data_IF_218524381895
#
_entry.id   IF_218524381895
#
_cell.length_a   1.000
_cell.length_b   1.000
_cell.length_c   1.000
_cell.angle_alpha   90.00
_cell.angle_beta   90.00
_cell.angle_gamma   90.00
#
_symmetry.space_group_name_H-M   'P 1'
#
loop_
_entity.id
_entity.type
_entity.pdbx_description
1 polymer ?
#
# COMPACT_ATOMS: atom_id res chain seq x y z
N UNK A 1 20.71 13.76 1.94
CA UNK A 1 21.01 12.53 1.24
C UNK A 1 22.55 12.04 0.27
N UNK A 2 23.23 11.33 0.24
CA UNK A 2 24.82 11.74 -0.17
C UNK A 2 24.52 11.36 -1.51
N UNK A 3 23.35 10.22 -2.30
CA UNK A 3 23.76 9.95 -3.57
C UNK A 3 22.57 10.77 -4.24
N UNK A 4 22.83 12.08 -4.95
CA UNK A 4 21.92 12.55 -5.85
C UNK A 4 21.52 12.14 -6.77
N UNK A 5 22.06 11.04 -7.41
CA UNK A 5 21.18 10.40 -8.40
C UNK A 5 19.89 9.53 -7.96
N UNK A 6 20.07 9.37 -6.79
CA UNK A 6 18.97 8.73 -6.36
C UNK A 6 17.79 9.12 -5.35
N UNK A 7 17.91 11.12 -5.79
CA UNK A 7 17.07 11.75 -4.65
C UNK A 7 15.83 11.69 -5.56
N UNK A 8 14.44 11.86 -5.02
CA UNK A 8 13.52 11.95 -5.25
C UNK A 8 12.86 10.48 -5.70
N UNK A 9 11.88 10.34 -6.59
CA UNK A 9 11.67 8.55 -7.24
C UNK A 9 12.56 8.09 -8.56
N UNK A 10 13.98 8.68 -8.21
CA UNK A 10 15.09 8.01 -9.08
C UNK A 10 15.43 6.90 -8.71
N UNK A 11 14.69 5.75 -8.22
CA UNK A 11 15.31 4.81 -7.99
C UNK A 11 14.25 3.56 -8.64
N UNK A 12 14.67 2.48 -8.62
CA UNK A 12 13.76 1.48 -9.06
C UNK A 12 12.70 1.29 -8.31
N UNK A 13 11.54 0.94 -9.94
CA UNK A 13 10.52 1.21 -9.87
C UNK A 13 9.66 0.71 -8.52
N UNK A 14 9.65 -0.78 -8.34
CA UNK A 14 9.69 -1.45 -7.03
C UNK A 14 10.10 -1.33 -5.61
N UNK A 15 10.97 -0.52 -5.60
CA UNK A 15 11.42 0.41 -4.16
C UNK A 15 11.01 2.06 -4.22
N UNK A 16 10.32 2.42 -5.19
CA UNK A 16 9.97 3.96 -5.03
C UNK A 16 8.84 4.26 -4.06
N UNK A 17 8.09 3.31 -3.20
CA UNK A 17 7.38 3.22 -2.69
C UNK A 17 7.94 2.90 -1.00
N UNK A 18 8.95 2.20 -0.85
CA UNK A 18 9.97 1.86 0.24
C UNK A 18 9.58 2.94 1.43
N UNK A 19 9.80 4.27 1.08
CA UNK A 19 10.16 5.08 2.03
C UNK A 19 8.52 5.57 2.41
N UNK A 20 8.06 5.60 1.89
CA UNK A 20 6.77 6.04 2.06
C UNK A 20 5.79 5.22 2.80
N UNK A 21 5.52 3.80 2.55
CA UNK A 21 5.03 2.62 3.39
C UNK A 21 6.28 2.63 4.56
N UNK A 22 7.24 2.78 5.19
CA UNK A 22 8.07 2.49 6.11
C UNK A 22 7.79 3.10 6.88
N UNK A 23 7.49 4.76 6.43
CA UNK A 23 6.53 5.92 7.78
C UNK A 23 5.46 5.33 8.40
N UNK A 24 5.15 4.26 7.94
CA UNK A 24 3.71 4.46 8.54
C UNK A 24 3.49 3.17 9.72
N UNK A 25 4.89 2.25 9.80
CA UNK A 25 5.00 1.55 11.02
C UNK A 25 5.27 2.50 12.45
N UNK A 26 5.99 3.67 12.20
CA UNK A 26 5.99 4.62 13.63
C UNK A 26 4.44 4.91 13.68
N UNK A 27 3.52 5.11 12.96
CA UNK A 27 2.36 5.53 13.55
C UNK A 27 1.56 3.82 13.93
N UNK A 28 1.72 3.01 14.37
CA UNK A 28 1.95 1.81 14.71
C UNK A 28 2.62 1.56 16.19
N UNK A 29 3.63 2.11 16.44
CA UNK A 29 4.00 1.83 17.55
C UNK A 29 4.34 3.02 18.89
N UNK A 30 3.87 2.37 20.03
CA UNK A 30 3.18 3.50 20.77
C UNK A 30 4.47 4.68 20.90
N UNK A 31 5.30 4.26 21.28
CA UNK A 31 6.35 5.13 21.06
C UNK A 31 6.83 6.65 20.26
N UNK A 32 6.27 5.86 19.00
CA UNK A 32 5.86 6.69 18.00
C UNK A 32 4.66 7.47 18.09
N UNK A 33 3.21 7.07 18.30
CA UNK A 33 2.23 7.88 18.30
C UNK A 33 2.62 9.08 19.74
N UNK A 34 3.41 8.52 20.56
CA UNK A 34 3.29 9.45 21.36
C UNK A 34 4.22 10.64 21.41
N UNK A 35 4.91 11.00 19.73
CA UNK A 35 5.26 11.88 19.43
C UNK A 35 4.39 12.66 19.31
N UNK A 36 3.57 12.38 18.64
CA UNK A 36 2.86 13.52 17.61
C UNK A 36 1.26 13.27 18.23
N UNK A 37 0.57 12.27 18.33
CA UNK A 37 -0.67 11.72 18.23
C UNK A 37 -1.09 12.25 20.28
N UNK A 38 -1.45 13.54 20.52
CA UNK A 38 -2.53 14.00 21.39
C UNK A 38 -4.06 14.73 20.80
N UNK A 39 -5.13 14.13 22.15
CA UNK A 39 -5.99 15.03 21.87
C UNK A 39 -6.14 16.69 21.56
N UNK A 40 -6.50 16.90 20.66
CA UNK A 40 -6.78 18.31 20.08
C UNK A 40 -6.80 19.61 20.97
N UNK A 41 -7.71 19.50 22.35
CA UNK A 41 -8.17 20.08 23.44
C UNK A 41 -7.57 20.15 24.46
N UNK A 42 -7.56 18.68 25.00
CA UNK A 42 -6.42 18.47 25.97
C UNK A 42 -5.08 18.21 26.17
N UNK A 43 -4.80 18.03 25.00
CA UNK A 43 -3.28 17.31 24.70
C UNK A 43 -3.34 15.79 25.81
N UNK A 44 -3.84 15.47 25.98
CA UNK A 44 -3.69 14.06 26.76
C UNK A 44 -3.47 12.77 25.37
N UNK A 45 -2.57 12.03 25.65
CA UNK A 45 -1.96 11.01 24.64
C UNK A 45 -3.34 10.12 24.77
N UNK A 46 -2.94 8.89 23.18
CA UNK A 46 -4.21 8.45 22.97
C UNK A 46 -4.01 7.39 24.54
N UNK A 47 -5.66 6.84 24.71
CA UNK A 47 -5.69 5.68 26.39
C UNK A 47 -5.18 4.51 25.68
N UNK A 48 -4.56 3.75 26.58
CA UNK A 48 -3.66 2.98 26.45
C UNK A 48 -4.72 1.54 26.06
N UNK A 49 -5.91 1.55 26.26
CA UNK A 49 -7.07 0.70 26.18
C UNK A 49 -7.40 0.92 24.25
N UNK A 50 -7.56 2.15 23.78
CA UNK A 50 -7.76 2.65 22.69
C UNK A 50 -6.73 2.32 21.34
N UNK A 51 -4.98 2.55 22.01
CA UNK A 51 -4.53 1.87 21.15
C UNK A 51 -4.19 0.76 21.60
N UNK A 52 -4.32 -0.43 22.12
CA UNK A 52 -4.44 -1.62 21.91
C UNK A 52 -5.36 -2.56 21.27
N UNK A 53 -6.58 -1.52 20.87
CA UNK A 53 -7.86 -1.75 20.07
C UNK A 53 -7.31 -1.65 19.01
N UNK A 54 -6.86 -0.51 18.48
CA UNK A 54 -5.83 -0.08 17.04
C UNK A 54 -5.02 -1.45 16.83
N UNK A 55 -4.44 -1.58 17.78
CA UNK A 55 -2.82 -2.57 17.48
C UNK A 55 -3.87 -4.19 16.71
N UNK A 56 -4.72 -4.58 17.72
CA UNK A 56 -5.69 -6.04 17.10
C UNK A 56 -6.49 -5.21 15.90
N UNK A 57 -6.81 -4.03 15.26
CA UNK A 57 -7.38 -4.03 14.02
C UNK A 57 -6.54 -4.33 13.40
N UNK A 58 -5.01 -4.06 13.23
CA UNK A 58 -4.40 -3.81 11.92
C UNK A 58 -4.19 -5.79 11.48
N UNK A 59 -4.47 -6.40 12.01
CA UNK A 59 -4.51 -7.58 11.54
C UNK A 59 -5.75 -8.16 10.80
N UNK A 60 -7.02 -7.67 11.42
CA UNK A 60 -8.51 -7.67 11.44
C UNK A 60 -8.26 -7.83 9.97
N UNK A 61 -8.97 -8.97 9.27
CA UNK A 61 -8.63 -9.55 7.78
C UNK A 61 -8.23 -8.80 6.95
N UNK A 62 -6.87 -8.80 7.14
CA UNK A 62 -5.54 -8.55 6.78
C UNK A 62 -5.18 -9.55 5.46
N UNK A 63 -5.84 -11.04 5.57
CA UNK A 63 -5.75 -11.68 4.03
C UNK A 63 -6.74 -11.09 3.12
N UNK A 64 -8.00 -10.87 3.59
CA UNK A 64 -8.77 -10.16 2.72
C UNK A 64 -8.03 -9.22 2.23
N UNK A 65 -7.69 -8.28 3.15
CA UNK A 65 -6.91 -6.87 2.23
C UNK A 65 -5.93 -7.20 1.57
N UNK A 66 -5.13 -8.24 1.89
CA UNK A 66 -4.02 -8.53 0.72
C UNK A 66 -4.53 -9.09 -0.45
N UNK A 67 -5.22 -9.69 -0.27
CA UNK A 67 -5.91 -10.56 -1.78
C UNK A 67 -6.71 -9.40 -2.66
N UNK A 68 -7.13 -8.28 -1.79
CA UNK A 68 -7.63 -6.94 -2.89
C UNK A 68 -6.80 -6.50 -3.30
N UNK A 69 -5.18 -6.22 -2.81
CA UNK A 69 -4.13 -5.97 -3.30
C UNK A 69 -3.58 -6.53 -4.59
N UNK A 70 -3.47 -7.93 -4.36
CA UNK A 70 -3.27 -8.67 -5.12
C UNK A 70 -4.21 -8.80 -6.67
N UNK A 71 -5.78 -8.41 -6.17
CA UNK A 71 -6.58 -8.55 -7.49
C UNK A 71 -5.88 -7.16 -8.28
N UNK A 72 -5.65 -5.92 -7.39
CA UNK A 72 -5.06 -4.64 -7.73
C UNK A 72 -3.98 -4.90 -9.20
N UNK A 73 -3.32 -5.72 -8.28
CA UNK A 73 -1.98 -5.69 -9.34
C UNK A 73 -2.28 -6.55 -10.22
N UNK A 74 -2.73 -7.49 -10.44
CA UNK A 74 -3.45 -8.40 -11.09
C UNK A 74 -3.72 -8.01 -12.28
N UNK A 75 -5.04 -7.08 -11.67
CA UNK A 75 -5.59 -5.90 -13.09
C UNK A 75 -4.63 -5.18 -14.03
N UNK A 76 -4.14 -4.43 -13.17
CA UNK A 76 -3.26 -4.03 -13.71
C UNK A 76 -2.28 -4.49 -14.78
N UNK A 77 -1.06 -5.39 -14.27
CA UNK A 77 -0.58 -6.54 -15.34
C UNK A 77 -1.72 -6.90 -16.27
N UNK A 78 -2.72 -7.35 -16.36
CA UNK A 78 -3.61 -7.92 -17.37
C UNK A 78 -3.92 -6.64 -18.31
N UNK A 79 -4.10 -5.58 -17.75
CA UNK A 79 -4.60 -4.79 -18.74
C UNK A 79 -3.37 -4.13 -19.38
N UNK A 80 -2.28 -4.14 -19.17
CA UNK A 80 -1.23 -3.76 -20.05
C UNK A 80 -0.24 -4.55 -20.73
N UNK A 81 -0.83 -6.11 -20.66
CA UNK A 81 -0.38 -6.93 -21.41
C UNK A 81 -0.87 -8.11 -21.95
N UNK A 82 -2.28 -8.01 -21.37
CA UNK A 82 -3.09 -9.33 -21.90
C UNK A 82 -4.25 -8.49 -23.03
N UNK A 83 -4.55 -7.67 -22.21
CA UNK A 83 -6.03 -7.15 -22.56
C UNK A 83 -6.04 -6.21 -24.09
N UNK A 84 -7.30 -6.54 -25.16
CA UNK A 84 -7.35 -6.09 -26.21
C UNK A 84 -8.87 -6.46 -26.28
N UNK A 85 -8.66 -4.41 -26.82
CA UNK A 85 -10.45 -3.99 -26.65
C UNK A 85 -11.43 -4.62 -28.00
N UNK A 86 -10.53 -5.42 -28.92
CA UNK A 86 -11.59 -5.87 -30.18
C UNK A 86 -11.51 -7.61 -29.44
N UNK A 87 -11.09 -8.09 -28.74
CA UNK A 87 -11.59 -9.53 -28.44
C UNK A 87 -11.92 -9.66 -26.73
N UNK A 88 -11.93 -9.12 -26.39
CA UNK A 88 -12.27 -9.15 -24.80
C UNK A 88 -13.00 -7.85 -24.32
N UNK A 89 -13.49 -7.09 -25.17
CA UNK A 89 -15.05 -6.22 -24.84
C UNK A 89 -14.47 -5.02 -24.06
N UNK A 90 -15.67 -5.12 -22.49
CA UNK A 90 -15.96 -3.71 -22.12
C UNK A 90 -14.91 -4.12 -21.09
N UNK A 91 -14.11 -2.97 -21.11
CA UNK A 91 -12.37 -3.23 -20.32
C UNK A 91 -13.32 -3.22 -18.54
N UNK A 92 -14.26 -2.44 -18.22
CA UNK A 92 -14.60 -2.52 -16.93
C UNK A 92 -15.24 -4.14 -16.24
N UNK A 93 -15.88 -4.65 -17.23
CA UNK A 93 -15.76 -6.40 -17.30
C UNK A 93 -15.23 -7.19 -17.08
N UNK A 94 -13.86 -6.95 -18.17
CA UNK A 94 -12.91 -7.47 -18.28
C UNK A 94 -12.02 -7.09 -16.55
N UNK A 95 -11.63 -6.37 -15.93
CA UNK A 95 -11.10 -6.35 -14.91
C UNK A 95 -11.60 -6.09 -13.57
N UNK A 96 -13.53 -6.24 -13.66
CA UNK A 96 -13.83 -6.71 -12.77
C UNK A 96 -14.48 -8.13 -12.80
N UNK A 97 -13.63 -8.98 -13.61
CA UNK A 97 -13.45 -10.76 -13.73
C UNK A 97 -12.31 -10.65 -12.86
N UNK A 98 -10.92 -10.01 -13.24
CA UNK A 98 -10.27 -10.14 -12.38
C UNK A 98 -10.33 -10.26 -10.85
N UNK A 99 -10.84 -9.07 -10.92
CA UNK A 99 -10.87 -8.45 -9.30
C UNK A 99 -11.68 -9.53 -8.37
N UNK A 100 -13.14 -9.86 -9.47
CA UNK A 100 -13.64 -11.02 -8.25
C UNK A 100 -13.14 -12.26 -8.40
N UNK A 101 -12.10 -12.76 -8.52
CA UNK A 101 -10.83 -14.02 -8.52
C UNK A 101 -10.17 -13.66 -7.23
N UNK A 102 -10.22 -12.45 -6.84
CA UNK A 102 -9.47 -12.06 -5.58
C UNK A 102 -10.44 -11.59 -4.42
N UNK A 103 -11.55 -11.36 -4.30
CA UNK A 103 -12.65 -11.31 -3.51
C UNK A 103 -13.42 -12.53 -2.97
N UNK A 104 -12.99 -12.46 -1.86
CA UNK A 104 -14.08 -13.77 -1.20
C UNK A 104 -15.30 -13.49 -1.09
N UNK A 105 -15.99 -12.26 -1.38
CA UNK A 105 -17.50 -12.05 -1.63
C UNK A 105 -17.45 -11.83 -3.21
N UNK A 106 -18.83 -11.40 -3.64
CA UNK A 106 -19.53 -11.61 -4.78
C UNK A 106 -19.63 -10.06 -4.86
N UNK A 107 -18.56 -9.30 -6.36
CA UNK A 107 -18.46 -7.57 -6.49
C UNK A 107 -19.86 -7.36 -7.00
N UNK A 108 -20.44 -6.27 -6.72
CA UNK A 108 -21.40 -5.54 -7.07
C UNK A 108 -20.78 -5.19 -8.78
N UNK A 109 -22.26 -5.29 -9.58
CA UNK A 109 -22.66 -5.66 -10.98
C UNK A 109 -21.86 -3.79 -11.53
N UNK A 110 -22.28 -3.14 -10.56
CA UNK A 110 -21.91 -1.75 -10.73
C UNK A 110 -20.54 -1.91 -10.50
N UNK A 111 -19.35 -2.59 -10.07
CA UNK A 111 -18.47 -2.17 -9.33
C UNK A 111 -17.40 -1.73 -10.62
N UNK A 112 -16.83 -0.65 -10.11
CA UNK A 112 -16.11 0.53 -11.24
C UNK A 112 -14.71 1.25 -10.67
N UNK A 113 -13.93 0.06 -9.53
CA UNK A 113 -13.21 0.40 -9.46
C UNK A 113 -11.85 0.98 -10.12
N UNK A 114 -11.38 -0.04 -10.96
CA UNK A 114 -10.30 0.19 -12.21
C UNK A 114 -10.76 1.77 -12.72
N UNK A 115 -12.02 2.76 -13.02
CA UNK A 115 -12.33 3.81 -13.16
C UNK A 115 -11.51 4.99 -11.85
N UNK A 116 -11.07 4.07 -11.49
CA UNK A 116 -10.47 5.27 -10.13
C UNK A 116 -9.38 5.25 -9.96
N UNK A 117 -8.19 4.04 -11.09
CA UNK A 117 -7.34 3.78 -11.00
C UNK A 117 -6.37 4.66 -12.13
N UNK A 118 -6.18 6.45 -11.86
CA UNK A 118 -5.61 7.52 -12.88
C UNK A 118 -4.31 6.83 -13.22
N UNK A 119 -3.56 6.78 -11.72
CA UNK A 119 -2.51 6.98 -11.66
C UNK A 119 -1.81 5.77 -12.80
N UNK A 120 -2.36 4.36 -12.50
CA UNK A 120 -2.10 3.20 -13.44
C UNK A 120 -1.87 3.75 -15.29
N UNK A 121 -2.66 4.90 -15.44
CA UNK A 121 -3.07 4.87 -16.88
C UNK A 121 -2.36 6.47 -17.39
N UNK A 122 -1.93 7.42 -16.44
CA UNK A 122 -1.56 8.54 -16.28
C UNK A 122 -0.66 8.90 -17.14
N UNK A 123 0.15 8.13 -17.38
CA UNK A 123 1.81 7.70 -17.97
C UNK A 123 2.02 6.71 -18.66
N UNK A 124 2.76 7.11 -20.23
CA UNK A 124 2.60 5.52 -20.55
C UNK A 124 3.52 5.02 -20.37
N UNK A 125 4.52 5.13 -19.18
CA UNK A 125 5.11 4.30 -18.40
C UNK A 125 4.73 4.52 -16.97
N UNK A 126 5.09 5.77 -16.05
CA UNK A 126 4.35 5.42 -14.77
C UNK A 126 4.60 4.21 -13.62
N UNK A 127 3.07 4.57 -13.47
CA UNK A 127 2.90 3.35 -12.79
C UNK A 127 2.19 2.20 -13.35
N UNK A 128 2.17 2.14 -14.84
CA UNK A 128 1.92 1.20 -15.70
C UNK A 128 2.51 -0.32 -15.71
N UNK A 129 1.40 -1.56 -15.52
CA UNK A 129 2.20 -2.61 -14.99
C UNK A 129 2.67 -2.66 -13.66
N UNK A 130 3.01 -1.56 -13.00
CA UNK A 130 3.86 -1.31 -12.10
C UNK A 130 3.15 -1.34 -10.23
N UNK A 131 1.75 -1.56 -10.43
CA UNK A 131 0.91 -1.59 -8.92
C UNK A 131 1.61 -2.96 -7.52
N UNK A 132 2.17 -3.99 -8.30
CA UNK A 132 2.77 -4.64 -7.69
C UNK A 132 3.86 -4.26 -6.97
N UNK A 133 4.46 -3.43 -7.12
CA UNK A 133 5.58 -2.39 -6.21
C UNK A 133 5.38 -2.36 -4.71
N UNK A 134 3.58 -1.20 -4.51
CA UNK A 134 3.31 -1.46 -3.36
C UNK A 134 3.33 -3.12 -2.07
N UNK A 135 3.16 -4.15 -3.03
CA UNK A 135 3.40 -5.52 -1.95
C UNK A 135 4.80 -5.51 -2.27
N UNK A 136 6.01 -5.51 -3.26
CA UNK A 136 6.87 -5.63 -2.96
C UNK A 136 7.78 -4.55 -1.98
N UNK A 137 7.58 -3.59 -2.20
CA UNK A 137 7.95 -2.73 -1.14
C UNK A 137 7.25 -2.90 0.37
N UNK A 138 6.57 -3.64 0.59
CA UNK A 138 5.66 -4.34 2.09
C UNK A 138 6.62 -5.05 2.62
N UNK A 139 7.26 -6.02 1.79
CA UNK A 139 8.31 -6.83 2.01
C UNK A 139 9.83 -6.34 2.59
N UNK A 140 9.79 -5.15 1.85
CA UNK A 140 11.29 -4.35 2.11
C UNK A 140 10.79 -3.09 3.52
N UNK A 141 9.55 -2.82 3.62
CA UNK A 141 9.90 -2.33 5.16
C UNK A 141 9.56 -2.60 5.89
N UNK A 142 9.29 -3.91 5.76
CA UNK A 142 9.01 -4.80 7.15
C UNK A 142 10.64 -5.47 7.50
N UNK A 143 11.41 -5.60 7.18
CA UNK A 143 12.43 -5.95 6.96
C UNK A 143 13.41 -4.84 7.33
N UNK A 144 13.63 -3.96 6.90
CA UNK A 144 13.93 -2.35 7.06
C UNK A 144 13.49 -2.21 8.39
N UNK A 145 12.45 -2.19 8.88
CA UNK A 145 11.84 -1.37 10.17
C UNK A 145 12.37 -2.78 11.25
N UNK A 146 12.49 -3.77 11.00
CA UNK A 146 13.39 -4.81 12.40
C UNK A 146 14.86 -4.14 13.01
N UNK A 147 15.35 -3.18 12.36
CA UNK A 147 16.43 -3.02 12.90
C UNK A 147 15.88 -1.26 13.71
N UNK A 148 15.09 -0.84 12.94
CA UNK A 148 14.06 0.06 13.85
C UNK A 148 13.43 0.01 15.36
N UNK A 149 13.13 -1.55 14.92
CA UNK A 149 12.59 -2.20 16.48
C UNK A 149 13.70 -2.90 17.24
N UNK A 150 14.75 -3.06 17.02
CA UNK A 150 15.96 -3.56 17.84
C UNK A 150 16.84 -2.85 18.15
N UNK A 151 16.89 -1.43 17.78
CA UNK A 151 17.72 -0.11 17.80
C UNK A 151 17.37 1.04 18.49
N UNK A 152 16.13 1.43 18.55
CA UNK A 152 15.26 1.99 18.62
C UNK A 152 14.30 2.56 17.90
N UNK A 153 13.24 2.71 17.90
CA UNK A 153 12.56 3.51 16.62
C UNK A 153 12.76 4.90 16.44
N UNK A 154 13.52 5.71 17.14
CA UNK A 154 13.51 6.93 17.61
C UNK A 154 15.45 7.43 17.31
N UNK A 155 16.28 6.56 17.88
CA UNK A 155 17.31 6.53 17.63
C UNK A 155 17.86 7.24 16.07
N UNK A 156 18.69 8.10 16.15
CA UNK A 156 19.42 9.20 15.24
C UNK A 156 20.08 8.58 14.26
N UNK A 157 20.83 7.09 15.20
CA UNK A 157 21.75 6.99 14.25
C UNK A 157 21.95 5.62 13.35
N UNK A 158 19.95 5.05 13.23
CA UNK A 158 19.41 4.16 12.62
C UNK A 158 18.89 4.79 11.33
#
# INVERSE_FOLDING_TARGET
>A
MSVRSLAGTNVAWDFVELPSQIMENWCWERSGLDLFAAHYETNERIPDELYEKMARARTYRAANAQMRQLGFAAADLALHQDYDSARDGDVMAYGREILQRHSSTKLPDDYAMLAGFGHLFAHPVGYAAGYYSYKWAEVLDADAFTRFKKEGITNPEV
#
